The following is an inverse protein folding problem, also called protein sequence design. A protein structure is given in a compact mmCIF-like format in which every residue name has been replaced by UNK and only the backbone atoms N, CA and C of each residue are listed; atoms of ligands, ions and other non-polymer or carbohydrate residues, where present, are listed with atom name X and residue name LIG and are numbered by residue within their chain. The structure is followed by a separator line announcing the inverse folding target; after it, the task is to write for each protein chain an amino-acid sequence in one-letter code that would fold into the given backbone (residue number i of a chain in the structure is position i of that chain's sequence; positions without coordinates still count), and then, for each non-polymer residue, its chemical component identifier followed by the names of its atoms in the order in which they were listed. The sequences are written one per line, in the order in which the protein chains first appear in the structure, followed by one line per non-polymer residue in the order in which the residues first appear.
data_IF_724026376893
#
_entry.id   IF_724026376893
#
_cell.length_a   1.000
_cell.length_b   1.000
_cell.length_c   1.000
_cell.angle_alpha   90.00
_cell.angle_beta   90.00
_cell.angle_gamma   90.00
#
_symmetry.space_group_name_H-M   'P 1'
#
loop_
_entity.id
_entity.type
_entity.pdbx_description
1 polymer ?
#
# COMPACT_ATOMS: atom_id res chain seq x y z
N UNK A 1 -35.82 -2.22 -21.16
CA UNK A 1 -34.27 -2.02 -21.44
C UNK A 1 -33.50 -1.45 -20.47
N UNK A 2 -32.68 -2.37 -19.93
CA UNK A 2 -31.91 -2.16 -18.99
C UNK A 2 -30.60 -2.03 -19.31
N UNK A 3 -29.94 -0.42 -19.17
CA UNK A 3 -28.43 -0.39 -19.02
C UNK A 3 -28.36 0.48 -17.87
N UNK A 4 -28.22 -0.17 -16.97
CA UNK A 4 -27.42 0.43 -15.46
C UNK A 4 -26.38 -0.22 -14.89
N UNK A 5 -25.35 -1.11 -15.40
CA UNK A 5 -24.56 -2.03 -14.56
C UNK A 5 -23.16 -1.53 -14.62
N UNK A 6 -22.59 -1.17 -15.85
CA UNK A 6 -21.11 -0.58 -16.29
C UNK A 6 -20.22 0.50 -14.85
N UNK A 7 -21.34 1.32 -14.80
CA UNK A 7 -21.32 2.59 -13.49
C UNK A 7 -20.72 2.53 -12.06
N UNK A 8 -21.73 0.95 -11.59
CA UNK A 8 -21.73 0.70 -10.20
C UNK A 8 -20.83 0.01 -9.98
N UNK A 9 -20.47 -1.29 -10.83
CA UNK A 9 -18.82 -1.32 -10.57
C UNK A 9 -17.62 -1.37 -10.56
N UNK A 10 -17.63 -0.61 -11.52
CA UNK A 10 -16.14 0.57 -11.10
C UNK A 10 -16.32 1.39 -10.13
N UNK A 11 -17.03 1.92 -9.41
CA UNK A 11 -17.08 2.17 -8.12
C UNK A 11 -16.77 1.40 -6.79
N UNK A 12 -17.30 -0.03 -6.73
CA UNK A 12 -17.10 -0.84 -5.78
C UNK A 12 -15.25 -1.43 -6.05
N UNK A 13 -14.90 -1.26 -7.42
CA UNK A 13 -13.57 -1.71 -7.37
C UNK A 13 -12.08 -0.52 -6.93
N UNK A 14 -13.22 0.77 -7.28
CA UNK A 14 -12.16 2.09 -6.44
C UNK A 14 -11.57 1.70 -4.82
N UNK A 15 -12.23 0.85 -4.29
CA UNK A 15 -12.01 0.35 -3.31
C UNK A 15 -10.40 -0.15 -3.02
N UNK A 16 -9.55 0.42 -2.59
CA UNK A 16 -8.36 -0.13 -2.11
C UNK A 16 -8.60 -1.44 -1.77
N UNK A 17 -7.47 -2.71 -1.99
CA UNK A 17 -7.76 -3.86 -1.66
C UNK A 17 -6.88 -4.32 -0.21
N UNK A 18 -7.73 -5.31 0.66
CA UNK A 18 -7.28 -4.91 2.17
C UNK A 18 -5.36 -5.30 1.96
N UNK A 19 -4.96 -5.95 0.95
CA UNK A 19 -3.96 -6.76 1.36
C UNK A 19 -2.66 -6.62 -0.11
N UNK A 20 -1.47 -6.79 0.45
CA UNK A 20 -0.74 -6.60 -0.53
C UNK A 20 -1.40 -7.58 -2.32
N UNK A 21 -1.21 -8.54 -1.70
CA UNK A 21 -2.27 -9.76 -2.73
C UNK A 21 -2.57 -9.33 -3.44
N UNK A 22 -3.99 -8.72 -2.85
CA UNK A 22 -4.90 -8.52 -3.22
C UNK A 22 -5.13 -7.18 -4.48
N UNK A 23 -3.93 -6.13 -3.66
CA UNK A 23 -3.57 -5.52 -5.16
C UNK A 23 -3.04 -6.12 -6.22
N UNK A 24 -2.32 -6.88 -5.96
CA UNK A 24 -1.80 -7.83 -6.85
C UNK A 24 -2.25 -8.33 -8.24
N UNK A 25 -3.10 -8.59 -7.59
CA UNK A 25 -4.30 -9.42 -8.54
C UNK A 25 -5.29 -8.40 -9.04
N UNK A 26 -5.37 -7.75 -8.56
CA UNK A 26 -6.32 -6.40 -8.59
C UNK A 26 -5.78 -5.39 -9.90
N UNK A 27 -4.78 -5.09 -10.00
CA UNK A 27 -3.44 -4.77 -11.45
C UNK A 27 -3.75 -5.34 -12.36
N UNK A 28 -3.39 -6.92 -12.00
CA UNK A 28 -3.26 -7.89 -13.40
C UNK A 28 -4.95 -7.96 -14.01
N UNK A 29 -5.70 -7.95 -13.01
CA UNK A 29 -7.27 -7.84 -13.62
C UNK A 29 -7.55 -6.72 -14.55
N UNK A 30 -7.45 -5.97 -13.81
CA UNK A 30 -7.46 -4.34 -14.73
C UNK A 30 -6.60 -4.15 -15.83
N UNK A 31 -5.25 -4.80 -15.79
CA UNK A 31 -4.19 -4.46 -17.00
C UNK A 31 -4.71 -5.46 -17.99
N UNK A 32 -4.85 -6.83 -17.81
CA UNK A 32 -5.64 -7.33 -18.56
C UNK A 32 -7.19 -7.14 -19.42
N UNK A 33 -7.72 -6.56 -18.60
CA UNK A 33 -9.17 -6.13 -19.29
C UNK A 33 -10.07 -6.77 -19.08
N UNK A 34 -10.01 -7.51 -17.94
CA UNK A 34 -11.16 -8.88 -18.04
C UNK A 34 -12.16 -8.25 -17.25
N UNK A 35 -13.20 -9.56 -18.10
CA UNK A 35 -14.87 -8.63 -17.03
C UNK A 35 -14.97 -7.19 -17.25
N UNK A 36 -15.27 -6.68 -16.26
CA UNK A 36 -15.93 -5.22 -16.22
C UNK A 36 -14.85 -4.44 -17.20
N UNK A 37 -13.73 -4.48 -16.75
CA UNK A 37 -12.28 -3.48 -17.20
C UNK A 37 -12.35 -3.95 -18.92
N UNK A 38 -13.00 -4.91 -19.43
CA UNK A 38 -12.75 -4.99 -20.66
C UNK A 38 -13.26 -3.91 -21.97
N UNK A 39 -14.19 -3.26 -21.36
CA UNK A 39 -14.99 -2.04 -21.58
C UNK A 39 -14.01 -0.65 -21.53
N UNK A 40 -12.96 -0.65 -21.08
CA UNK A 40 -12.02 0.18 -21.18
C UNK A 40 -10.59 0.04 -21.88
N UNK A 41 -10.39 1.08 -22.84
CA UNK A 41 -8.93 1.31 -23.65
C UNK A 41 -7.41 1.13 -22.60
N UNK A 42 -6.90 0.98 -23.41
CA UNK A 42 -5.26 0.76 -22.25
C UNK A 42 -5.22 1.67 -21.80
N UNK A 43 -5.22 2.92 -22.11
CA UNK A 43 -5.31 4.29 -21.27
C UNK A 43 -5.74 4.61 -20.39
N UNK A 44 -6.83 4.03 -20.32
CA UNK A 44 -8.01 4.43 -19.12
C UNK A 44 -7.75 2.92 -18.06
N UNK A 45 -7.43 2.31 -18.61
CA UNK A 45 -6.66 1.20 -17.47
C UNK A 45 -5.52 1.10 -16.90
N UNK A 46 -4.14 2.04 -17.54
CA UNK A 46 -3.58 2.25 -16.99
C UNK A 46 -3.89 3.26 -15.56
N UNK A 47 -4.73 4.40 -16.37
CA UNK A 47 -5.19 5.46 -15.08
C UNK A 47 -5.77 4.95 -13.98
N UNK A 48 -6.63 3.69 -14.20
CA UNK A 48 -7.21 3.19 -13.12
C UNK A 48 -6.10 2.54 -11.95
N UNK A 49 -5.46 1.98 -12.57
CA UNK A 49 -4.25 0.91 -11.85
C UNK A 49 -3.43 1.84 -11.06
N UNK A 50 -3.27 3.07 -11.61
CA UNK A 50 -2.53 4.12 -10.70
C UNK A 50 -3.28 4.84 -9.80
N UNK A 51 -4.50 4.88 -10.19
CA UNK A 51 -5.57 5.47 -8.77
C UNK A 51 -5.64 4.50 -8.04
N UNK A 52 -5.55 3.15 -8.14
CA UNK A 52 -5.59 1.76 -6.90
C UNK A 52 -4.42 1.65 -6.50
N UNK A 53 -3.69 1.89 -6.80
CA UNK A 53 -2.16 1.73 -6.33
C UNK A 53 -1.85 2.67 -5.13
N UNK A 54 -2.37 3.79 -6.02
CA UNK A 54 -2.27 4.69 -5.19
C UNK A 54 -2.97 5.04 -3.74
N UNK A 55 -4.26 4.72 -3.67
CA UNK A 55 -5.38 4.68 -2.66
C UNK A 55 -4.56 3.73 -1.69
N UNK A 56 -4.36 2.15 -2.28
CA UNK A 56 -3.69 1.08 -1.54
C UNK A 56 -2.82 1.47 -0.57
N UNK A 57 -2.15 2.28 -1.19
CA UNK A 57 -0.23 2.69 -0.34
C UNK A 57 -0.90 3.59 0.73
N UNK A 58 -1.81 4.64 0.13
CA UNK A 58 -2.27 6.09 1.52
C UNK A 58 -3.15 5.38 2.18
N UNK A 59 -3.83 4.17 2.33
CA UNK A 59 -4.83 3.14 3.34
C UNK A 59 -3.43 2.18 4.18
N UNK A 60 -2.40 1.97 3.26
CA UNK A 60 -1.80 0.78 4.16
C UNK A 60 -0.94 1.66 5.04
N UNK A 61 -0.11 2.63 4.40
CA UNK A 61 0.15 3.76 5.07
C UNK A 61 -0.02 4.27 6.57
N UNK A 62 -1.94 4.70 6.48
CA UNK A 62 -2.21 4.75 7.67
C UNK A 62 -2.87 3.93 8.65
N UNK A 63 -2.66 2.75 8.38
CA UNK A 63 -3.46 1.73 9.03
C UNK A 63 -2.40 0.32 9.57
N UNK A 64 -0.91 0.66 8.97
CA UNK A 64 0.34 0.41 8.98
C UNK A 64 0.20 -0.09 10.77
N UNK A 65 0.31 -1.49 11.21
CA UNK A 65 0.92 -1.46 12.81
C UNK A 65 2.52 -1.70 12.69
N UNK A 66 2.47 -0.46 13.36
CA UNK A 66 4.04 -0.82 14.27
C UNK A 66 4.68 -1.45 15.64
N UNK A 67 5.05 -2.92 15.41
CA UNK A 67 5.18 -3.87 16.70
C UNK A 67 5.39 -2.74 17.60
N UNK A 68 4.94 -3.22 18.76
CA UNK A 68 5.16 -2.62 20.84
C UNK A 68 6.42 -3.04 20.70
N UNK A 69 7.13 -4.11 20.37
CA UNK A 69 8.12 -4.61 20.82
C UNK A 69 9.79 -3.81 19.78
N UNK A 70 10.69 -3.57 20.66
CA UNK A 70 11.38 -2.79 20.20
C UNK A 70 12.11 -3.35 19.32
N UNK A 71 12.61 -4.93 19.46
CA UNK A 71 13.27 -5.97 18.52
C UNK A 71 12.31 -5.99 17.45
N UNK A 72 11.32 -6.85 17.43
CA UNK A 72 10.07 -6.48 16.08
C UNK A 72 10.03 -5.55 15.36
N UNK A 73 10.05 -4.22 16.13
CA UNK A 73 10.00 -2.87 15.56
C UNK A 73 11.45 -2.53 14.17
N UNK A 74 12.45 -2.96 15.17
CA UNK A 74 13.82 -2.92 14.31
C UNK A 74 13.78 -3.61 13.08
N UNK A 75 13.46 -4.84 13.23
CA UNK A 75 13.29 -5.98 12.41
C UNK A 75 12.28 -5.70 11.07
N UNK A 76 11.08 -5.43 11.74
CA UNK A 76 9.93 -5.17 10.03
C UNK A 76 10.65 -3.26 9.43
N UNK A 77 11.41 -2.74 10.43
CA UNK A 77 11.82 -1.46 9.65
C UNK A 77 12.86 -1.51 8.93
N UNK A 78 14.08 -2.42 9.53
CA UNK A 78 14.95 -2.69 8.35
C UNK A 78 14.68 -4.05 6.52
N UNK A 79 13.51 -4.49 7.01
CA UNK A 79 12.82 -5.52 6.30
C UNK A 79 12.12 -4.04 5.24
N UNK A 80 11.45 -3.29 5.39
CA UNK A 80 10.94 -2.19 4.89
C UNK A 80 11.72 -1.45 4.39
N UNK A 81 12.77 -0.68 4.59
CA UNK A 81 14.17 0.09 4.67
C UNK A 81 14.53 -0.87 3.52
N UNK A 82 14.83 -2.02 3.31
CA UNK A 82 15.38 -2.47 1.88
C UNK A 82 14.92 -2.99 0.83
N UNK A 83 13.36 -2.80 1.18
CA UNK A 83 12.02 -3.01 0.05
C UNK A 83 11.63 -4.77 0.27
N UNK A 84 12.56 -5.46 0.83
CA UNK A 84 11.97 -6.99 1.00
C UNK A 84 10.67 -6.95 1.33
N UNK A 85 9.79 -6.44 2.29
CA UNK A 85 8.79 -6.47 2.47
C UNK A 85 7.90 -5.31 2.11
N UNK A 86 6.85 -5.75 1.33
CA UNK A 86 5.77 -5.11 0.35
C UNK A 86 6.38 -4.03 -1.31
N UNK A 87 7.02 -4.90 -1.93
CA UNK A 87 8.10 -4.69 -3.01
C UNK A 87 7.21 -3.88 -3.61
N UNK A 88 5.49 -3.63 -3.63
CA UNK A 88 4.34 -2.74 -4.51
C UNK A 88 4.57 -1.37 -3.73
N UNK A 89 4.86 -0.95 -2.59
CA UNK A 89 5.11 0.46 -1.90
C UNK A 89 5.63 1.32 -2.87
N UNK A 90 5.46 2.01 -3.09
CA UNK A 90 6.53 3.36 -3.76
C UNK A 90 7.81 3.94 -2.55
N UNK A 91 8.75 4.83 -3.00
CA UNK A 91 9.95 4.94 -2.18
C UNK A 91 9.29 5.97 -0.95
N UNK A 92 7.99 6.53 -1.74
CA UNK A 92 7.47 7.92 -0.91
C UNK A 92 6.45 7.50 0.05
N UNK A 93 6.14 5.89 -0.23
CA UNK A 93 5.25 5.30 0.85
C UNK A 93 5.95 5.20 1.96
N UNK A 94 6.99 3.92 1.33
CA UNK A 94 8.14 3.39 2.24
C UNK A 94 8.75 4.16 3.24
N UNK A 95 8.70 5.15 2.66
CA UNK A 95 9.45 7.03 3.48
C UNK A 95 8.41 6.61 4.37
N UNK A 96 7.16 7.31 4.20
CA UNK A 96 5.99 7.36 5.16
C UNK A 96 5.50 6.28 6.46
N UNK A 97 5.95 5.33 5.70
CA UNK A 97 5.94 4.03 6.87
C UNK A 97 7.26 4.30 7.63
N UNK A 98 8.10 4.23 7.37
CA UNK A 98 9.35 4.26 8.28
C UNK A 98 9.83 5.43 8.70
N UNK A 99 8.63 6.95 8.40
CA UNK A 99 8.89 8.22 9.51
C UNK A 99 7.77 7.57 10.51
N UNK A 100 6.20 6.63 10.40
CA UNK A 100 5.80 6.61 11.48
C UNK A 100 6.43 5.52 12.31
N UNK A 101 7.23 4.97 12.74
CA UNK A 101 8.59 4.25 13.73
C UNK A 101 9.11 5.62 13.87
N UNK A 102 10.08 5.87 13.25
CA UNK A 102 10.80 7.38 13.82
C UNK A 102 10.07 8.31 15.12
N UNK A 103 8.55 8.24 14.76
CA UNK A 103 7.78 9.06 15.13
C UNK A 103 7.24 8.49 16.65
N UNK A 104 7.17 7.35 16.65
CA UNK A 104 6.91 6.27 17.77
C UNK A 104 8.24 6.29 18.95
N UNK A 105 9.35 6.10 18.01
CA UNK A 105 10.90 5.79 18.96
C UNK A 105 12.14 6.45 18.85
N UNK A 106 11.47 7.66 18.36
CA UNK A 106 12.45 8.68 17.98
C UNK A 106 12.93 8.66 16.65
N UNK A 107 13.90 9.88 15.84
CA UNK A 107 14.65 9.54 14.71
C UNK A 107 15.52 8.93 14.46
N UNK A 108 15.73 8.58 13.78
CA UNK A 108 17.29 7.99 13.38
C UNK A 108 16.88 6.27 13.47
N UNK A 109 16.20 5.84 13.20
CA UNK A 109 16.01 4.38 13.36
C UNK A 109 16.58 3.56 14.30
N UNK A 110 16.25 2.27 14.10
CA UNK A 110 16.32 1.38 15.45
C UNK A 110 17.44 1.06 16.29
N UNK A 111 18.46 1.57 15.66
CA UNK A 111 19.93 1.64 16.11
C UNK A 111 20.42 2.52 17.09
N UNK A 112 19.67 4.04 17.38
CA UNK A 112 19.21 4.93 18.38
C UNK A 112 17.91 5.04 19.07
N UNK A 113 16.99 3.95 18.65
CA UNK A 113 15.97 3.89 19.57
C UNK A 113 16.35 3.48 21.34
N UNK A 114 17.11 2.60 21.44
CA UNK A 114 17.39 2.02 22.76
C UNK A 114 17.71 3.20 23.41
N UNK A 115 18.76 4.00 22.89
CA UNK A 115 19.35 5.16 23.80
C UNK A 115 18.34 6.19 24.20
N UNK A 116 17.62 5.97 23.12
CA UNK A 116 16.16 7.43 23.10
C UNK A 116 14.89 6.59 23.72
N UNK A 117 14.83 5.31 23.93
CA UNK A 117 13.74 4.64 25.40
C UNK A 117 14.01 4.24 26.03
N UNK A 118 15.67 3.86 26.83
CA UNK A 118 15.84 3.37 27.88
C UNK A 118 15.92 4.18 28.90
N UNK A 119 14.40 4.38 29.56
CA UNK A 119 14.57 5.10 31.29
C UNK A 119 14.84 3.29 31.89
#
# INVERSE_FOLDING_TARGET
MSKTSGSHAVKEFTKAPLTEEGLTETVQRITAGVDEFSVLNHPARAVLVAKVTEQWQQDFVSSFHIPDDLAKAGEAYAAIEQGDKYPSLSDASREAVLKRFDDRYGDGGPRLWPALNGK
#
